data_IF_085552695122
#
_entry.id   IF_085552695122
#
_cell.length_a   1.000
_cell.length_b   1.000
_cell.length_c   1.000
_cell.angle_alpha   90.00
_cell.angle_beta   90.00
_cell.angle_gamma   90.00
#
_symmetry.space_group_name_H-M   'P 1'
#
loop_
_entity.id
_entity.type
_entity.pdbx_description
1 polymer ?
#
# COMPACT_ATOMS: atom_id res chain seq x y z
N UNK A 1 9.01 -20.89 -18.80
CA UNK A 1 7.62 -20.07 -19.06
C UNK A 1 6.94 -20.65 -18.11
N UNK A 2 6.52 -19.97 -17.51
CA UNK A 2 4.99 -20.51 -16.62
C UNK A 2 3.66 -20.46 -16.90
N UNK A 3 3.58 -21.60 -17.01
CA UNK A 3 2.32 -22.38 -17.81
C UNK A 3 0.99 -21.53 -17.34
N UNK A 4 0.28 -21.27 -18.14
CA UNK A 4 -1.08 -19.68 -17.72
C UNK A 4 -1.83 -20.59 -16.97
N UNK A 5 -1.97 -21.77 -17.11
CA UNK A 5 -3.33 -22.86 -16.66
C UNK A 5 -3.12 -22.91 -15.24
N UNK A 6 -1.85 -23.03 -14.58
CA UNK A 6 -1.56 -23.54 -12.92
C UNK A 6 -1.56 -21.89 -12.38
N UNK A 7 -1.23 -20.75 -13.47
CA UNK A 7 -1.65 -19.56 -12.52
C UNK A 7 -3.16 -19.36 -12.54
N UNK A 8 -3.87 -19.43 -13.40
CA UNK A 8 -5.32 -19.67 -12.85
C UNK A 8 -5.73 -20.29 -12.16
N UNK A 9 -5.11 -21.62 -11.71
CA UNK A 9 -5.45 -22.78 -10.74
C UNK A 9 -4.97 -22.10 -9.29
N UNK A 10 -4.04 -21.42 -9.05
CA UNK A 10 -3.38 -20.80 -8.25
C UNK A 10 -4.11 -19.56 -7.45
N UNK A 11 -4.84 -18.75 -8.80
CA UNK A 11 -5.31 -17.72 -8.06
C UNK A 11 -6.96 -18.48 -7.96
N UNK A 12 -7.42 -19.25 -8.48
CA UNK A 12 -8.80 -19.53 -7.91
C UNK A 12 -9.26 -20.64 -6.95
N UNK A 13 -7.59 -21.23 -6.51
CA UNK A 13 -7.44 -21.59 -4.87
C UNK A 13 -7.30 -21.16 -3.64
N UNK A 14 -6.44 -19.92 -4.07
CA UNK A 14 -6.62 -18.64 -3.56
C UNK A 14 -7.34 -17.48 -3.36
N UNK A 15 -8.36 -17.42 -3.60
CA UNK A 15 -10.08 -16.87 -3.88
C UNK A 15 -10.71 -17.82 -3.23
N UNK A 16 -10.94 -19.17 -2.90
CA UNK A 16 -11.54 -20.25 -2.44
C UNK A 16 -11.06 -19.77 -1.26
N UNK A 17 -10.05 -19.89 -0.64
CA UNK A 17 -9.34 -19.60 0.31
C UNK A 17 -9.80 -18.42 1.11
N UNK A 18 -9.72 -17.64 0.25
CA UNK A 18 -10.11 -16.01 1.27
C UNK A 18 -11.54 -15.73 1.25
N UNK A 19 -12.40 -16.43 -0.13
CA UNK A 19 -14.26 -16.47 -0.13
C UNK A 19 -14.38 -17.02 0.90
N UNK A 20 -14.22 -18.31 1.59
CA UNK A 20 -14.51 -19.46 2.69
C UNK A 20 -13.76 -18.43 3.84
N UNK A 21 -12.94 -17.48 4.39
CA UNK A 21 -12.38 -17.21 4.96
C UNK A 21 -13.25 -16.16 5.46
N UNK A 22 -13.47 -15.32 4.15
CA UNK A 22 -14.89 -14.19 4.83
C UNK A 22 -16.00 -14.47 5.37
N UNK A 23 -16.74 -15.13 4.88
CA UNK A 23 -17.75 -15.83 4.61
C UNK A 23 -17.84 -16.44 6.75
N UNK A 24 -16.83 -17.30 6.95
CA UNK A 24 -16.77 -18.30 8.24
C UNK A 24 -15.81 -17.82 9.02
N UNK A 25 -14.45 -16.64 8.85
CA UNK A 25 -13.59 -16.36 9.83
C UNK A 25 -13.34 -14.82 9.57
N UNK A 26 -14.59 -14.29 9.23
CA UNK A 26 -13.92 -12.48 8.96
C UNK A 26 -12.98 -12.21 10.19
N UNK A 27 -13.11 -12.52 11.54
CA UNK A 27 -12.30 -12.08 12.38
C UNK A 27 -10.86 -12.29 11.96
N UNK A 28 -10.52 -13.52 11.56
CA UNK A 28 -8.95 -13.87 11.32
C UNK A 28 -8.66 -13.05 10.01
N UNK A 29 -9.16 -12.74 8.93
CA UNK A 29 -9.34 -11.70 8.22
C UNK A 29 -8.74 -10.04 8.69
N UNK A 30 -9.65 -9.76 9.63
CA UNK A 30 -9.87 -8.62 10.25
C UNK A 30 -8.33 -8.45 11.19
N UNK A 31 -7.60 -9.79 11.93
CA UNK A 31 -6.50 -9.67 12.44
C UNK A 31 -5.39 -9.48 11.87
N UNK A 32 -5.13 -10.21 10.91
CA UNK A 32 -3.97 -10.07 9.43
C UNK A 32 -4.07 -8.56 9.39
N UNK A 33 -5.45 -7.76 8.74
CA UNK A 33 -5.56 -6.54 7.81
C UNK A 33 -5.24 -5.46 9.00
N UNK A 34 -5.94 -5.72 10.64
CA UNK A 34 -5.75 -4.85 11.87
C UNK A 34 -3.80 -5.02 11.65
N UNK A 35 -3.00 -6.14 11.60
CA UNK A 35 -1.43 -6.92 12.30
C UNK A 35 -0.86 -5.70 11.20
N UNK A 36 -1.13 -5.89 9.26
CA UNK A 36 -0.80 -4.85 8.36
C UNK A 36 -1.34 -3.69 9.08
N UNK A 37 -2.17 -2.84 9.40
CA UNK A 37 -2.68 -1.38 9.60
C UNK A 37 -1.67 -0.99 10.50
N UNK A 38 -1.62 -1.99 11.83
CA UNK A 38 -0.40 -1.54 12.49
C UNK A 38 0.64 -1.48 12.21
N UNK A 39 1.30 -2.19 11.67
CA UNK A 39 2.64 -1.88 10.19
C UNK A 39 2.77 -0.59 9.57
N UNK A 40 1.88 0.16 9.26
CA UNK A 40 1.42 1.12 8.57
C UNK A 40 1.41 2.13 9.88
N UNK A 41 0.84 2.02 10.96
CA UNK A 41 0.71 2.95 12.15
C UNK A 41 2.36 3.73 12.00
N UNK A 42 2.71 3.86 11.17
CA UNK A 42 3.77 4.86 10.80
C UNK A 42 3.99 6.14 11.64
N UNK A 43 2.46 6.77 11.53
CA UNK A 43 2.04 7.63 12.31
C UNK A 43 3.10 8.38 13.57
N UNK A 44 3.14 7.62 14.57
CA UNK A 44 3.57 7.67 15.72
C UNK A 44 5.10 7.78 15.93
N UNK A 45 5.72 6.79 14.80
CA UNK A 45 7.21 6.70 14.68
C UNK A 45 7.80 8.11 14.19
N UNK A 46 6.70 8.48 13.12
CA UNK A 46 7.08 9.38 12.43
C UNK A 46 7.04 10.84 12.98
N UNK A 47 5.85 11.25 13.66
CA UNK A 47 5.57 12.48 14.31
C UNK A 47 7.07 12.26 15.80
N UNK A 48 6.99 11.28 16.21
CA UNK A 48 7.83 11.16 17.46
C UNK A 48 9.14 11.51 16.59
N UNK A 49 9.56 11.57 15.85
CA UNK A 49 11.07 10.96 14.76
C UNK A 49 11.00 12.49 13.87
N UNK A 50 10.00 13.44 13.53
CA UNK A 50 9.48 14.35 12.69
C UNK A 50 10.59 15.35 12.30
N UNK A 51 11.21 15.95 13.50
CA UNK A 51 12.58 16.73 13.64
C UNK A 51 14.03 16.27 12.69
N UNK A 52 14.50 15.19 13.47
CA UNK A 52 15.58 14.37 12.87
C UNK A 52 14.97 14.12 11.18
N UNK A 53 13.90 13.73 11.33
CA UNK A 53 14.08 13.08 9.94
C UNK A 53 13.23 14.73 8.68
N UNK A 54 12.93 15.62 9.51
CA UNK A 54 12.50 16.60 8.63
C UNK A 54 13.85 17.43 7.54
N UNK A 55 14.98 17.22 9.27
CA UNK A 55 16.33 17.79 8.61
C UNK A 55 17.12 17.26 8.13
N UNK A 56 16.85 15.99 8.09
CA UNK A 56 17.58 14.73 7.30
C UNK A 56 17.38 14.50 5.88
N UNK A 57 16.35 15.11 5.35
CA UNK A 57 15.09 15.48 3.94
C UNK A 57 15.76 16.38 3.54
N UNK A 58 15.98 17.75 4.08
CA UNK A 58 16.50 18.99 3.99
C UNK A 58 17.47 19.12 3.75
N UNK A 59 18.74 18.04 4.34
CA UNK A 59 20.05 17.81 3.97
C UNK A 59 20.08 17.18 3.10
N UNK A 60 19.45 16.08 2.73
CA UNK A 60 19.17 15.37 1.22
C UNK A 60 19.13 16.46 0.31
N UNK A 61 17.88 16.75 0.44
CA UNK A 61 17.81 18.05 -1.15
C UNK A 61 18.94 19.25 -1.13
N UNK A 62 19.87 19.56 -0.36
CA UNK A 62 20.45 20.67 -0.28
C UNK A 62 22.03 19.41 -0.68
N UNK A 63 22.15 17.95 -0.74
CA UNK A 63 23.19 17.22 -1.45
C UNK A 63 22.61 17.09 -2.45
N UNK A 64 21.05 16.54 -3.20
CA UNK A 64 20.69 16.56 -4.29
C UNK A 64 20.65 17.66 -5.11
N UNK A 65 20.56 19.02 -4.35
CA UNK A 65 20.84 19.77 -5.54
C UNK A 65 22.22 20.91 -5.73
N UNK A 66 23.42 20.37 -4.86
CA UNK A 66 24.56 20.15 -5.06
C UNK A 66 24.87 19.38 -6.11
N UNK A 67 24.65 18.20 -6.32
CA UNK A 67 24.93 16.97 -6.91
C UNK A 67 24.46 17.49 -8.73
N UNK A 68 22.91 17.85 -8.58
CA UNK A 68 22.70 18.55 -9.77
C UNK A 68 23.71 19.94 -10.08
N UNK A 69 23.87 20.49 -9.51
CA UNK A 69 24.37 21.50 -9.85
C UNK A 69 26.16 21.38 -10.31
N UNK A 70 26.83 20.51 -9.65
CA UNK A 70 28.12 20.04 -9.73
C UNK A 70 28.43 18.95 -10.96
N UNK A 71 27.16 18.67 -11.39
CA UNK A 71 27.28 17.31 -12.37
C UNK A 71 27.48 17.87 -13.83
N UNK A 72 28.14 17.53 -14.61
CA UNK A 72 27.93 17.46 -16.29
C UNK A 72 26.78 16.92 -17.05
N UNK A 73 25.53 16.35 -16.58
CA UNK A 73 24.98 15.26 -17.01
C UNK A 73 23.08 15.99 -17.08
N UNK A 74 23.46 17.15 -15.70
CA UNK A 74 22.34 17.42 -15.21
C UNK A 74 20.49 16.53 -15.11
N UNK A 75 21.14 16.02 -15.06
CA UNK A 75 19.82 14.39 -14.49
C UNK A 75 18.67 15.33 -14.16
N UNK A 76 17.34 15.69 -14.70
CA UNK A 76 15.96 16.16 -13.90
C UNK A 76 15.62 15.66 -13.50
N UNK A 77 16.12 13.81 -13.03
CA UNK A 77 15.31 13.07 -11.79
C UNK A 77 16.24 13.83 -10.66
N UNK A 78 17.65 13.93 -10.31
CA UNK A 78 18.15 14.95 -8.88
C UNK A 78 17.32 15.75 -9.05
N UNK A 79 17.37 16.76 -9.80
CA UNK A 79 16.59 18.03 -9.38
C UNK A 79 15.29 18.04 -8.62
N UNK A 80 14.24 17.63 -9.56
CA UNK A 80 12.74 16.77 -8.99
C UNK A 80 13.10 16.01 -7.92
N UNK A 81 14.13 15.33 -7.83
CA UNK A 81 14.10 14.65 -6.19
C UNK A 81 14.48 15.72 -4.90
N UNK A 82 15.65 16.29 -5.29
CA UNK A 82 15.89 17.65 -4.62
C UNK A 82 14.59 18.49 -3.96
N UNK A 83 13.85 18.72 -5.45
CA UNK A 83 12.84 19.48 -4.52
C UNK A 83 11.39 19.03 -3.84
N UNK A 84 11.27 17.92 -4.31
CA UNK A 84 10.80 17.31 -3.78
C UNK A 84 10.48 16.85 -2.28
N UNK A 85 12.11 16.51 -1.93
CA UNK A 85 12.61 16.22 -0.69
C UNK A 85 12.54 17.70 0.10
N UNK A 86 12.98 18.80 -0.45
CA UNK A 86 13.23 19.78 0.18
C UNK A 86 11.56 20.78 0.93
N UNK A 87 10.45 20.32 -0.31
CA UNK A 87 9.16 20.60 0.17
C UNK A 87 8.85 19.97 1.06
N UNK A 88 8.78 17.91 1.38
CA UNK A 88 8.41 17.47 2.04
C UNK A 88 8.87 17.49 3.74
N UNK A 89 10.61 17.87 3.20
CA UNK A 89 11.52 18.57 4.97
C UNK A 89 10.69 19.71 5.40
N UNK A 90 10.34 20.70 4.99
CA UNK A 90 9.84 22.19 5.21
C UNK A 90 8.85 21.48 6.01
N UNK A 91 7.49 20.50 5.00
CA UNK A 91 6.38 20.74 5.27
C UNK A 91 6.44 19.92 6.73
N UNK A 92 7.10 18.86 6.63
CA UNK A 92 7.58 18.34 8.60
C UNK A 92 7.61 19.37 9.39
N UNK A 93 8.42 20.04 8.92
CA UNK A 93 9.17 21.07 9.83
C UNK A 93 8.06 21.38 10.59
N UNK A 94 7.69 22.47 9.98
CA UNK A 94 6.43 23.85 9.72
C UNK A 94 4.76 23.18 9.74
N UNK A 95 4.64 22.17 9.01
CA UNK A 95 3.38 21.84 9.29
C UNK A 95 3.18 20.14 8.75
N UNK A 96 3.75 20.02 9.95
CA UNK A 96 3.35 18.17 9.84
C UNK A 96 1.87 17.79 9.96
N UNK A 97 1.02 18.21 10.48
CA UNK A 97 -0.43 17.56 9.95
C UNK A 97 -1.18 18.02 9.30
N UNK A 98 -0.60 18.56 8.39
CA UNK A 98 -1.02 18.74 6.85
C UNK A 98 -0.76 17.31 6.15
N UNK A 99 0.83 17.00 6.54
CA UNK A 99 1.05 15.20 5.50
C UNK A 99 0.15 14.48 6.56
N UNK A 100 -0.16 14.28 7.76
CA UNK A 100 -0.89 13.73 8.60
C UNK A 100 -2.30 13.52 7.91
N UNK A 101 -3.03 14.69 7.72
CA UNK A 101 -4.57 14.76 6.77
C UNK A 101 -4.03 14.13 5.71
N UNK A 102 -3.17 14.36 4.93
CA UNK A 102 -3.10 13.96 3.95
C UNK A 102 -2.99 11.88 3.91
N UNK A 103 -1.90 11.67 4.83
CA UNK A 103 -1.84 10.32 5.26
C UNK A 103 -3.10 9.73 6.05
N UNK A 104 -4.33 10.61 7.02
CA UNK A 104 -4.81 10.00 7.16
C UNK A 104 -6.52 9.69 5.97
N UNK A 105 -6.57 10.92 5.15
CA UNK A 105 -7.36 10.53 4.11
C UNK A 105 -7.24 9.60 2.76
N UNK A 106 -5.87 9.32 2.57
CA UNK A 106 -5.61 7.89 1.76
C UNK A 106 -5.82 7.08 2.78
N UNK A 107 -5.83 6.86 4.55
CA UNK A 107 -5.56 5.91 5.27
C UNK A 107 -7.25 5.44 5.36
N UNK A 108 -7.90 6.64 5.17
CA UNK A 108 -9.71 6.71 4.98
C UNK A 108 -10.42 5.92 3.78
N UNK A 109 -9.51 5.69 2.54
CA UNK A 109 -9.72 5.13 1.38
C UNK A 109 -9.36 3.70 1.55
N UNK A 110 -8.49 3.25 2.40
CA UNK A 110 -7.50 2.08 2.90
C UNK A 110 -8.78 1.48 4.47
N UNK A 111 -10.00 2.15 4.37
CA UNK A 111 -11.33 1.81 5.11
C UNK A 111 -11.97 0.67 4.75
N UNK A 112 -11.73 0.04 3.85
CA UNK A 112 -11.87 -1.70 3.28
C UNK A 112 -12.20 -2.23 4.42
N UNK A 113 -12.37 -2.17 5.31
CA UNK A 113 -12.99 -3.20 6.95
C UNK A 113 -14.00 -2.69 6.68
N UNK A 114 -15.00 -1.49 6.68
CA UNK A 114 -16.37 -1.37 6.24
C UNK A 114 -17.09 -2.09 5.77
N UNK A 115 -16.42 -1.48 4.27
CA UNK A 115 -17.28 -1.71 3.21
C UNK A 115 -16.59 -3.98 3.09
N UNK A 116 -15.74 -4.16 3.23
CA UNK A 116 -15.72 -5.58 2.90
C UNK A 116 -17.17 -6.26 4.56
N UNK A 117 -16.60 -6.12 5.59
CA UNK A 117 -17.58 -6.09 6.27
C UNK A 117 -19.33 -5.94 6.25
N UNK A 118 -19.39 -5.13 5.91
CA UNK A 118 -20.86 -5.03 5.46
C UNK A 118 -21.20 -5.36 4.13
N UNK A 119 -20.38 -6.10 3.19
CA UNK A 119 -20.84 -6.85 2.27
C UNK A 119 -20.37 -8.11 2.08
N UNK A 120 -19.57 -8.40 3.31
CA UNK A 120 -18.41 -9.96 3.40
C UNK A 120 -19.28 -10.91 2.71
N UNK A 121 -20.92 -11.06 3.12
CA UNK A 121 -21.51 -12.06 2.00
C UNK A 121 -21.36 -11.99 0.81
N UNK A 122 -21.88 -10.98 0.27
CA UNK A 122 -21.44 -10.46 -1.10
C UNK A 122 -20.22 -10.84 -1.85
N UNK A 123 -19.31 -10.57 -1.16
CA UNK A 123 -18.15 -10.73 -1.67
C UNK A 123 -17.44 -11.75 -1.90
N UNK A 124 -17.75 -12.64 -0.36
CA UNK A 124 -17.16 -14.12 -0.27
C UNK A 124 -18.17 -14.61 -1.37
N UNK A 125 -19.46 -14.49 -1.82
CA UNK A 125 -20.06 -15.33 -2.68
C UNK A 125 -19.54 -14.81 -4.06
N UNK A 126 -18.88 -13.71 -4.55
CA UNK A 126 -18.61 -13.67 -5.35
C UNK A 126 -17.23 -14.32 -5.56
N UNK A 127 -16.52 -14.34 -4.72
CA UNK A 127 -14.80 -15.03 -4.95
C UNK A 127 -15.10 -16.50 -4.45
N UNK A 128 -15.79 -17.44 -4.25
CA UNK A 128 -16.37 -18.71 -4.20
C UNK A 128 -16.93 -18.99 -6.02
N UNK A 129 -17.74 -18.08 -6.14
CA UNK A 129 -17.97 -18.31 -7.54
C UNK A 129 -16.64 -17.92 -8.94
N UNK A 130 -16.43 -17.05 -8.40
CA UNK A 130 -15.09 -17.00 -9.09
C UNK A 130 -14.32 -18.13 -9.46
N UNK A 131 -13.80 -18.53 -7.71
CA UNK A 131 -12.88 -19.99 -7.69
C UNK A 131 -13.78 -20.97 -9.02
N UNK A 132 -14.79 -21.26 -8.46
CA UNK A 132 -15.59 -22.40 -9.11
C UNK A 132 -15.39 -22.19 -10.61
N UNK A 133 -15.44 -21.14 -11.28
CA UNK A 133 -15.55 -20.51 -12.37
C UNK A 133 -13.88 -20.98 -13.38
N UNK A 134 -12.64 -20.44 -12.51
CA UNK A 134 -11.45 -20.46 -12.76
C UNK A 134 -10.81 -21.71 -12.49
N UNK A 135 -11.70 -22.65 -11.63
CA UNK A 135 -11.66 -24.52 -11.67
C UNK A 135 -11.81 -24.82 -12.43
N UNK A 136 -13.14 -24.58 -13.01
CA UNK A 136 -13.96 -24.98 -14.19
C UNK A 136 -13.04 -25.01 -15.61
N UNK A 137 -12.55 -23.70 -15.91
CA UNK A 137 -11.80 -23.39 -16.53
C UNK A 137 -10.19 -24.37 -16.64
N UNK A 138 -9.91 -24.04 -15.80
CA UNK A 138 -8.47 -25.29 -15.57
C UNK A 138 -8.80 -26.45 -15.94
N UNK A 139 -9.78 -27.21 -15.46
CA UNK A 139 -10.37 -28.44 -15.43
C UNK A 139 -10.84 -28.91 -17.48
N UNK A 140 -11.01 -27.77 -17.55
CA UNK A 140 -11.98 -27.94 -19.43
C UNK A 140 -10.81 -27.57 -20.54
N UNK A 141 -9.79 -26.82 -20.14
CA UNK A 141 -9.02 -26.61 -20.87
C UNK A 141 -7.12 -27.28 -20.78
N UNK A 142 -7.11 -27.48 -19.83
CA UNK A 142 -5.67 -28.07 -19.00
C UNK A 142 -5.39 -29.33 -19.38
#
# INVERSE_FOLDING_TARGET
MVNPMIIILAIGVISAVFGTLLIFAPEAILKAERQANRLFMTDTAFLKNRIPIGIGLLGASGFLGYTYASNPLNELVFLVTAIIAGVFGILLLVSPNTILKAERQANKLYMTDAFFLRHRIVIGIGLLLASVFMVYTYLSFA
#
